data_IF_601401994080
#
_entry.id   IF_601401994080
#
_cell.length_a   1.000
_cell.length_b   1.000
_cell.length_c   1.000
_cell.angle_alpha   90.00
_cell.angle_beta   90.00
_cell.angle_gamma   90.00
#
_symmetry.space_group_name_H-M   'P 1'
#
loop_
_entity.id
_entity.type
_entity.pdbx_description
1 polymer ?
#
# COMPACT_ATOMS: atom_id res chain seq x y z
N UNK A 1 -2.59 -22.74 53.70
CA UNK A 1 -3.57 -23.45 52.61
C UNK A 1 -3.34 -21.76 51.48
N UNK A 2 -2.51 -21.63 51.10
CA UNK A 2 -1.94 -20.52 50.28
C UNK A 2 -2.43 -20.24 48.74
N UNK A 3 -3.91 -20.01 48.35
CA UNK A 3 -4.09 -19.99 47.19
C UNK A 3 -3.35 -18.88 46.20
N UNK A 4 -2.27 -19.40 45.48
CA UNK A 4 -1.41 -18.53 44.11
C UNK A 4 -2.18 -18.06 43.51
N UNK A 5 -2.71 -17.18 43.41
CA UNK A 5 -3.53 -16.57 41.77
C UNK A 5 -2.93 -16.21 40.96
N UNK A 6 -2.65 -17.00 39.90
CA UNK A 6 -2.07 -16.69 38.89
C UNK A 6 -2.97 -15.73 38.27
N UNK A 7 -2.59 -14.38 38.06
CA UNK A 7 -3.26 -13.44 37.35
C UNK A 7 -1.89 -13.42 36.22
N UNK A 8 -2.87 -14.40 34.94
CA UNK A 8 -2.34 -14.50 33.11
C UNK A 8 -3.18 -13.23 33.09
N UNK A 9 -2.11 -12.12 32.85
CA UNK A 9 -2.22 -10.83 32.07
C UNK A 9 -2.00 -11.19 30.34
N UNK A 10 -2.87 -12.23 29.65
CA UNK A 10 -2.49 -12.02 28.60
C UNK A 10 -3.30 -9.97 27.68
N UNK A 11 -1.76 -9.48 27.57
CA UNK A 11 -1.67 -8.35 26.73
C UNK A 11 -1.88 -8.75 25.64
N UNK A 12 -3.58 -8.57 25.24
CA UNK A 12 -3.88 -8.03 24.47
C UNK A 12 -3.75 -6.85 23.73
N UNK A 13 -2.32 -6.37 23.01
CA UNK A 13 -2.26 -5.62 22.61
C UNK A 13 -3.16 -5.52 21.65
N UNK A 14 -4.16 -4.82 21.82
CA UNK A 14 -5.24 -4.32 20.71
C UNK A 14 -4.65 -3.78 19.88
N UNK A 15 -3.38 -3.54 19.05
CA UNK A 15 -2.90 -3.13 17.86
C UNK A 15 -3.38 -3.82 16.72
N UNK A 16 -4.42 -3.71 16.04
CA UNK A 16 -4.54 -4.40 14.94
C UNK A 16 -4.62 -3.10 13.71
N UNK A 17 -4.15 -3.59 12.88
CA UNK A 17 -3.70 -2.56 11.16
C UNK A 17 -4.72 -2.09 10.68
N UNK A 18 -4.79 -1.47 10.14
CA UNK A 18 -5.72 -0.31 9.63
C UNK A 18 -6.01 -0.95 8.00
N UNK A 19 -6.76 -0.97 7.35
CA UNK A 19 -6.74 -1.12 5.54
C UNK A 19 -5.94 -0.05 5.24
N UNK A 20 -4.92 -0.14 4.38
CA UNK A 20 -4.71 0.92 3.48
C UNK A 20 -5.55 1.12 1.92
N UNK A 21 -5.99 2.28 2.07
CA UNK A 21 -7.81 2.38 1.17
C UNK A 21 -7.19 2.58 -0.15
N UNK A 22 -8.16 1.83 -1.25
CA UNK A 22 -7.67 1.77 -2.15
C UNK A 22 -8.92 3.14 -2.89
N UNK A 23 -8.03 4.58 -3.36
CA UNK A 23 -8.37 5.42 -3.83
C UNK A 23 -9.20 5.47 -5.37
N UNK A 24 -8.43 4.67 -6.06
CA UNK A 24 -9.20 4.58 -7.84
C UNK A 24 -8.37 3.47 -8.26
N UNK A 25 -9.37 2.76 -8.87
CA UNK A 25 -8.46 1.64 -10.07
C UNK A 25 -9.26 1.60 -11.38
N UNK A 26 -8.69 0.95 -12.59
CA UNK A 26 -9.12 1.00 -13.56
C UNK A 26 -8.15 0.56 -14.81
N UNK A 27 -8.36 0.80 -15.73
CA UNK A 27 -7.63 0.16 -17.22
C UNK A 27 -7.88 0.75 -18.21
N UNK A 28 -6.87 0.70 -19.54
CA UNK A 28 -6.90 0.86 -20.71
C UNK A 28 -7.11 -0.53 -21.76
N UNK A 29 -8.16 -0.47 -22.37
CA UNK A 29 -7.57 -1.49 -23.40
C UNK A 29 -6.92 -1.58 -24.68
N UNK A 30 -6.71 0.16 -24.99
CA UNK A 30 -5.93 0.51 -26.15
C UNK A 30 -4.05 0.58 -25.51
N UNK A 31 -4.14 0.16 -24.18
CA UNK A 31 -2.62 0.09 -23.72
C UNK A 31 -2.30 -1.39 -23.31
N UNK A 32 -3.59 -1.96 -23.10
CA UNK A 32 -3.51 -3.26 -22.25
C UNK A 32 -2.30 -2.87 -20.81
N UNK A 33 -3.16 -1.84 -20.16
CA UNK A 33 -2.70 -1.72 -18.81
C UNK A 33 -3.81 -1.41 -17.77
N UNK A 34 -3.22 -1.69 -16.55
CA UNK A 34 -4.61 -2.14 -15.47
C UNK A 34 -4.13 -1.19 -14.10
N UNK A 35 -4.60 -0.93 -13.27
CA UNK A 35 -3.74 -0.21 -11.99
C UNK A 35 -4.64 -0.19 -11.16
N UNK A 36 -4.00 0.00 -9.86
CA UNK A 36 -4.59 0.17 -8.21
C UNK A 36 -3.66 1.59 -7.89
N UNK A 37 -4.62 2.40 -7.18
CA UNK A 37 -3.88 3.44 -6.23
C UNK A 37 -4.21 3.42 -5.22
N UNK A 38 -3.24 3.85 -4.52
CA UNK A 38 -3.52 3.58 -2.56
C UNK A 38 -3.18 4.81 -2.44
N UNK A 39 -4.04 4.47 -1.20
CA UNK A 39 -3.28 6.21 -0.30
C UNK A 39 -4.67 6.92 0.68
N UNK A 40 -4.76 8.10 0.95
CA UNK A 40 -5.63 8.72 1.43
C UNK A 40 -6.18 9.62 1.05
N UNK A 41 -7.69 9.72 1.19
CA UNK A 41 -8.47 10.80 0.58
C UNK A 41 -8.17 11.88 1.27
N UNK A 42 -8.71 13.55 1.23
CA UNK A 42 -8.60 14.34 2.23
C UNK A 42 -8.98 14.50 2.74
N UNK A 43 -10.24 14.25 3.39
CA UNK A 43 -11.38 13.97 3.88
C UNK A 43 -11.21 12.55 5.16
N UNK A 44 -10.06 11.40 4.97
CA UNK A 44 -9.55 10.41 5.76
C UNK A 44 -8.67 10.26 5.66
N UNK A 45 -7.59 11.11 5.63
CA UNK A 45 -6.28 11.33 6.04
C UNK A 45 -5.83 11.30 7.72
N UNK A 46 -5.43 10.18 8.32
CA UNK A 46 -5.28 10.03 9.31
C UNK A 46 -4.46 11.69 10.16
N UNK A 47 -4.36 11.85 11.20
CA UNK A 47 -4.05 12.99 11.49
C UNK A 47 -2.31 12.83 11.86
N UNK A 48 -1.80 14.31 11.44
CA UNK A 48 -0.36 13.95 11.26
C UNK A 48 0.32 13.32 10.20
N UNK A 49 -0.50 13.00 8.92
CA UNK A 49 -0.10 12.66 8.18
C UNK A 49 -0.23 13.75 6.90
N UNK A 50 1.25 14.03 6.14
CA UNK A 50 1.06 15.12 5.44
C UNK A 50 2.08 14.50 3.86
N UNK A 51 2.33 15.52 2.91
CA UNK A 51 2.08 14.97 1.75
C UNK A 51 3.44 15.84 1.58
N UNK A 52 3.78 15.24 0.26
CA UNK A 52 5.06 16.12 -0.32
C UNK A 52 4.90 17.24 -0.56
N UNK A 53 3.82 18.22 -0.43
CA UNK A 53 3.40 19.80 -0.70
C UNK A 53 3.30 20.67 0.59
N UNK A 54 3.41 19.53 2.00
CA UNK A 54 3.43 19.88 3.22
C UNK A 54 4.91 20.34 3.51
N UNK A 55 5.34 21.25 4.57
CA UNK A 55 6.54 21.58 5.12
C UNK A 55 7.28 20.50 5.45
N UNK A 56 7.01 19.12 6.05
CA UNK A 56 6.80 18.30 6.71
C UNK A 56 6.24 16.86 6.08
N UNK A 57 6.96 16.75 5.03
CA UNK A 57 6.35 15.42 4.29
C UNK A 57 6.67 14.03 5.61
N UNK A 58 5.69 13.17 5.84
CA UNK A 58 5.36 12.01 6.66
C UNK A 58 5.77 10.61 6.08
N UNK A 59 6.88 10.48 6.49
CA UNK A 59 7.71 8.67 6.11
C UNK A 59 6.90 7.96 6.01
N UNK A 60 6.87 6.78 5.18
CA UNK A 60 5.94 5.67 4.95
C UNK A 60 7.09 4.60 4.83
N UNK A 61 7.72 3.68 6.05
CA UNK A 61 7.80 2.82 5.80
C UNK A 61 7.45 1.60 5.20
N UNK A 62 7.74 1.35 3.69
CA UNK A 62 6.76 0.25 2.88
C UNK A 62 7.27 -1.21 3.18
N UNK A 63 6.83 -2.11 3.60
CA UNK A 63 7.04 -3.52 3.00
C UNK A 63 6.15 -3.91 1.80
N UNK A 64 6.57 -4.80 1.52
CA UNK A 64 5.93 -5.08 -0.42
C UNK A 64 6.43 -6.63 -0.37
N UNK A 65 5.32 -8.10 0.23
CA UNK A 65 5.56 -9.37 -0.53
C UNK A 65 5.16 -9.54 -1.89
N UNK A 66 5.70 -9.52 -3.13
CA UNK A 66 5.33 -10.03 -4.22
C UNK A 66 4.92 -11.90 -4.00
N UNK A 67 4.03 -12.42 -4.78
CA UNK A 67 3.94 -13.93 -5.07
C UNK A 67 4.38 -14.02 -6.42
N UNK A 68 3.34 -14.34 -7.16
CA UNK A 68 3.16 -14.00 -8.78
C UNK A 68 3.44 -13.07 -9.20
N UNK A 69 4.41 -12.86 -10.03
CA UNK A 69 3.88 -11.43 -10.59
C UNK A 69 4.84 -11.37 -12.75
N UNK A 70 3.47 -10.99 -12.80
CA UNK A 70 3.99 -10.90 -14.35
C UNK A 70 3.41 -9.38 -15.27
N UNK A 71 4.87 -8.82 -15.88
CA UNK A 71 4.50 -7.55 -15.78
C UNK A 71 4.11 -6.54 -15.65
N UNK A 72 3.73 -6.93 -13.98
CA UNK A 72 3.47 -5.48 -12.89
C UNK A 72 4.05 -5.19 -12.03
N UNK A 73 3.79 -3.45 -11.43
CA UNK A 73 5.17 -3.01 -10.87
C UNK A 73 4.48 -1.53 -9.66
N UNK A 74 5.21 -1.78 -8.71
CA UNK A 74 4.63 -1.00 -7.76
C UNK A 74 5.28 0.52 -8.13
N UNK A 75 4.93 1.81 -8.12
CA UNK A 75 5.07 3.26 -8.67
C UNK A 75 5.31 3.75 -7.59
N UNK A 76 6.27 4.65 -6.39
CA UNK A 76 5.75 5.19 -5.79
C UNK A 76 6.85 6.45 -5.35
N UNK A 77 6.38 7.25 -4.46
CA UNK A 77 7.17 8.82 -4.22
C UNK A 77 8.09 8.40 -3.48
N UNK A 78 9.70 8.25 -3.75
CA UNK A 78 10.46 7.91 -2.96
C UNK A 78 11.20 8.86 -2.18
N UNK A 79 11.44 10.11 -2.45
CA UNK A 79 11.77 11.59 -2.12
C UNK A 79 10.24 12.58 -1.50
N UNK A 80 11.16 13.28 -1.03
CA UNK A 80 10.33 14.51 -0.21
C UNK A 80 9.95 15.86 -1.93
N UNK A 81 10.99 15.17 -3.20
CA UNK A 81 11.21 15.88 -4.09
C UNK A 81 9.99 15.60 -5.11
N UNK A 82 9.30 14.24 -5.00
CA UNK A 82 8.79 13.91 -5.70
C UNK A 82 9.20 12.99 -6.68
N UNK A 83 10.35 12.72 -6.39
CA UNK A 83 11.17 11.18 -7.40
C UNK A 83 10.50 10.27 -7.24
N UNK A 84 9.84 9.82 -8.56
CA UNK A 84 9.60 8.00 -8.31
C UNK A 84 10.70 6.97 -7.83
N UNK A 85 10.49 6.03 -7.13
CA UNK A 85 10.65 4.61 -6.92
C UNK A 85 9.82 3.53 -7.97
N UNK A 86 10.14 2.18 -8.20
CA UNK A 86 9.27 1.08 -8.73
C UNK A 86 10.07 -0.04 -8.27
N UNK A 87 9.42 -0.73 -7.75
CA UNK A 87 9.96 -1.84 -7.32
C UNK A 87 8.74 -3.16 -7.91
N UNK A 88 9.07 -4.25 -8.55
CA UNK A 88 9.06 -5.39 -9.32
C UNK A 88 8.41 -6.88 -8.00
N UNK A 89 9.31 -6.67 -7.29
CA UNK A 89 9.54 -7.77 -6.08
C UNK A 89 9.65 -7.61 -4.74
N UNK A 90 9.57 -8.67 -3.78
CA UNK A 90 9.36 -8.56 -2.99
C UNK A 90 10.58 -7.64 -2.12
N UNK A 91 9.97 -6.35 -1.14
CA UNK A 91 11.18 -5.46 -0.63
C UNK A 91 10.83 -4.49 0.06
N UNK A 92 12.01 -3.65 0.88
CA UNK A 92 10.73 -2.46 1.87
C UNK A 92 11.90 -1.29 0.87
N UNK A 93 11.05 -0.11 0.94
CA UNK A 93 11.32 1.00 0.67
C UNK A 93 10.83 1.99 1.54
N UNK A 94 11.58 3.48 1.54
CA UNK A 94 10.87 4.65 2.12
C UNK A 94 9.93 5.15 0.99
N UNK A 95 8.51 5.52 1.05
CA UNK A 95 7.91 6.26 -0.07
C UNK A 95 7.33 7.90 1.04
N UNK A 96 6.45 8.54 0.40
CA UNK A 96 6.40 9.73 0.98
C UNK A 96 4.98 9.67 0.11
N UNK A 97 3.72 10.37 0.38
CA UNK A 97 2.21 10.47 -0.09
C UNK A 97 2.54 11.53 -1.41
N UNK A 98 1.95 11.43 -2.20
CA UNK A 98 2.32 12.54 -3.58
C UNK A 98 1.13 13.52 -3.29
N UNK A 99 1.34 14.78 -3.81
CA UNK A 99 0.56 15.65 -3.60
C UNK A 99 -0.86 15.83 -3.63
N UNK A 100 -1.21 14.82 -4.33
CA UNK A 100 -3.05 14.14 -4.44
C UNK A 100 -2.96 13.34 -2.90
N UNK A 101 -2.45 13.05 -2.17
CA UNK A 101 -2.10 11.76 -1.53
C UNK A 101 -2.68 10.35 -1.54
N UNK A 102 -1.35 10.27 -2.75
CA UNK A 102 -1.23 8.89 -3.21
C UNK A 102 -0.14 8.32 -2.99
N UNK A 103 -0.19 6.97 -2.05
CA UNK A 103 1.30 6.24 -1.54
C UNK A 103 1.53 5.61 -3.01
N UNK A 104 1.19 4.59 -3.58
CA UNK A 104 1.39 3.67 -4.03
C UNK A 104 0.81 2.99 -5.39
N UNK A 105 1.21 3.25 -6.81
CA UNK A 105 0.62 2.88 -7.65
C UNK A 105 1.01 1.71 -7.91
N UNK A 106 -0.12 0.71 -8.09
CA UNK A 106 0.12 -0.64 -8.74
C UNK A 106 -0.46 -0.72 -10.03
N UNK A 107 0.51 -1.01 -11.52
CA UNK A 107 0.39 -1.20 -12.47
C UNK A 107 1.04 -2.64 -13.19
N UNK A 108 -0.33 -2.74 -14.13
CA UNK A 108 0.35 -4.32 -14.75
C UNK A 108 -0.20 -3.91 -16.42
N UNK A 109 0.57 -4.35 -17.07
CA UNK A 109 0.60 -4.36 -18.52
C UNK A 109 0.95 -5.41 -19.63
N UNK A 110 -0.38 -5.87 -20.20
CA UNK A 110 -0.14 -6.63 -20.73
C UNK A 110 -1.32 -7.91 -20.66
N UNK A 111 -1.66 -8.38 -21.75
CA UNK A 111 -3.09 -9.54 -21.42
C UNK A 111 -2.89 -10.36 -20.33
N UNK A 112 -1.45 -10.60 -20.53
CA UNK A 112 -1.41 -11.76 -19.31
C UNK A 112 -0.50 -11.77 -18.09
N UNK A 113 -0.34 -10.44 -17.89
CA UNK A 113 -0.52 -9.44 -16.71
C UNK A 113 -0.83 -9.68 -15.47
N UNK A 114 -0.52 -10.27 -14.57
CA UNK A 114 -1.46 -10.52 -12.98
C UNK A 114 0.32 -10.18 -11.97
N UNK A 115 -0.69 -10.37 -10.96
CA UNK A 115 0.58 -9.89 -9.36
C UNK A 115 -0.09 -10.18 -8.41
N UNK A 116 -0.09 -10.45 -7.57
CA UNK A 116 -0.32 -11.34 -5.77
C UNK A 116 0.65 -10.78 -4.50
N UNK A 117 -0.27 -9.70 -4.20
CA UNK A 117 0.91 -9.12 -3.40
C UNK A 117 -0.03 -8.85 -1.67
N UNK A 118 1.19 -8.59 -1.08
CA UNK A 118 0.64 -7.89 0.45
C UNK A 118 1.66 -6.61 0.69
N UNK A 119 1.27 -5.78 1.03
CA UNK A 119 1.56 -4.31 1.18
C UNK A 119 1.36 -4.52 2.72
N UNK A 120 2.63 -3.79 3.93
CA UNK A 120 2.27 -3.25 4.90
C UNK A 120 3.28 -2.36 5.24
N UNK A 121 2.64 -0.98 5.66
CA UNK A 121 3.16 -0.09 5.63
C UNK A 121 3.38 0.74 6.90
N UNK A 122 3.74 1.35 7.76
CA UNK A 122 4.34 2.20 9.05
C UNK A 122 4.14 3.64 8.65
N UNK A 123 3.56 4.38 9.57
CA UNK A 123 3.67 5.81 9.44
C UNK A 123 3.09 6.39 11.02
N UNK A 124 3.84 7.29 11.98
CA UNK A 124 3.31 7.61 13.17
C UNK A 124 3.01 6.51 14.15
N UNK A 125 3.61 5.44 14.09
CA UNK A 125 3.67 4.18 14.74
C UNK A 125 2.12 3.49 14.70
N UNK A 126 1.27 3.65 13.17
CA UNK A 126 0.39 3.15 12.87
C UNK A 126 0.76 2.22 11.66
N UNK A 127 0.05 1.32 11.53
CA UNK A 127 0.28 -0.08 10.57
C UNK A 127 -1.15 -0.13 9.04
N UNK A 128 -0.69 -0.08 8.23
CA UNK A 128 -1.50 -0.22 7.40
C UNK A 128 -1.56 -1.07 6.13
N UNK A 129 -2.64 -2.03 6.42
CA UNK A 129 -2.11 -3.02 5.26
C UNK A 129 -3.18 -3.27 4.10
N UNK A 130 -2.55 -3.82 3.15
CA UNK A 130 -3.50 -4.40 1.89
C UNK A 130 -3.04 -5.55 1.58
N UNK A 131 -4.05 -6.63 1.37
CA UNK A 131 -3.41 -7.82 0.51
C UNK A 131 -4.43 -8.09 -0.75
N UNK A 132 -4.20 -8.11 -1.88
CA UNK A 132 -4.68 -8.51 -2.98
C UNK A 132 -4.00 -9.15 -4.27
N UNK A 133 -4.75 -8.94 -5.06
CA UNK A 133 -4.15 -8.93 -6.53
C UNK A 133 -4.77 -8.03 -7.76
N UNK A 134 -3.76 -8.04 -8.65
CA UNK A 134 -4.13 -7.36 -10.10
C UNK A 134 -3.85 -7.82 -11.04
N UNK A 135 -4.56 -8.05 -12.04
CA UNK A 135 -4.56 -9.06 -13.37
C UNK A 135 -5.30 -8.00 -14.25
N UNK A 136 -4.95 -7.90 -15.62
CA UNK A 136 -5.30 -6.92 -16.49
C UNK A 136 -7.01 -7.60 -16.92
N UNK A 137 -6.81 -8.60 -17.35
CA UNK A 137 -8.09 -9.58 -17.38
C UNK A 137 -9.00 -9.29 -16.69
N UNK A 138 -8.96 -9.20 -15.13
CA UNK A 138 -9.99 -9.24 -14.29
C UNK A 138 -10.16 -7.79 -14.08
N UNK A 139 -9.63 -6.98 -14.18
CA UNK A 139 -10.06 -5.57 -14.09
C UNK A 139 -10.48 -4.86 -15.45
N UNK A 140 -10.18 -5.59 -16.85
CA UNK A 140 -10.64 -5.24 -17.74
C UNK A 140 -12.61 -5.77 -18.40
N UNK A 141 -13.07 -6.82 -17.42
CA UNK A 141 -13.72 -7.42 -17.29
C UNK A 141 -13.66 -8.45 -18.22
N UNK A 142 -13.27 -8.98 -18.47
CA UNK A 142 -12.80 -9.91 -19.69
C UNK A 142 -13.33 -11.44 -19.26
N UNK A 143 -14.03 -12.45 -19.84
CA UNK A 143 -14.34 -13.25 -19.37
C UNK A 143 -13.99 -14.47 -20.51
#
# INVERSE_FOLDING_TARGET
MFMVLLVTSCSTDSYQAEELPLLKHGYSKKKLTAYNIFGFRFDNTPQGIFNIIDKKPTEFLVNVYVGDNQDCKFIYTADIKGKQGEITQTGSFVAYLSGRNELLKLECKGKGSNIDYKIITYANAIEYDSLGSLSYLVESGGL
#
